data_IF_668283488521
#
_entry.id   IF_668283488521
#
_cell.length_a   1.000
_cell.length_b   1.000
_cell.length_c   1.000
_cell.angle_alpha   90.00
_cell.angle_beta   90.00
_cell.angle_gamma   90.00
#
_symmetry.space_group_name_H-M   'P 1'
#
loop_
_entity.id
_entity.type
_entity.pdbx_description
1 polymer ?
#
# COMPACT_ATOMS: atom_id res chain seq x y z
N UNK A 1 -24.16 -5.98 8.09
CA UNK A 1 -22.74 -5.10 7.65
C UNK A 1 -23.01 -4.06 7.60
N UNK A 2 -21.82 -3.11 7.92
CA UNK A 2 -22.28 -1.76 8.15
C UNK A 2 -21.53 -0.56 7.30
N UNK A 3 -21.92 0.39 6.85
CA UNK A 3 -21.10 1.24 5.51
C UNK A 3 -19.78 2.01 6.10
N UNK A 4 -19.17 2.15 5.82
CA UNK A 4 -18.07 2.86 6.35
C UNK A 4 -18.24 3.31 4.69
N UNK A 5 -17.44 5.28 5.45
CA UNK A 5 -16.87 6.32 4.49
C UNK A 5 -15.36 6.18 5.25
N UNK A 6 -14.09 5.67 3.88
CA UNK A 6 -13.00 5.39 3.70
C UNK A 6 -12.08 5.95 2.87
N UNK A 7 -10.99 6.78 3.55
CA UNK A 7 -10.09 7.68 3.00
C UNK A 7 -8.78 6.55 2.41
N UNK A 8 -8.87 6.31 1.11
CA UNK A 8 -7.91 5.55 1.07
C UNK A 8 -6.46 5.62 0.45
N UNK A 9 -5.34 5.28 1.59
CA UNK A 9 -4.21 5.67 1.77
C UNK A 9 -3.15 4.65 0.69
N UNK A 10 -3.55 3.22 0.71
CA UNK A 10 -2.64 2.44 0.19
C UNK A 10 -3.44 1.23 -0.25
N UNK A 11 -2.55 1.02 -1.41
CA UNK A 11 -2.88 -0.38 -2.08
C UNK A 11 -1.34 -1.06 -2.30
N UNK A 12 -1.92 -2.73 -2.43
CA UNK A 12 -0.18 -3.13 -1.91
C UNK A 12 -0.61 -3.77 -3.72
N UNK A 13 1.37 -3.85 -4.04
CA UNK A 13 1.16 -4.42 -5.29
C UNK A 13 0.73 -6.18 -5.29
N UNK A 14 -0.43 -6.71 -6.22
CA UNK A 14 -0.65 -7.67 -6.27
C UNK A 14 -0.02 -9.02 -5.53
N UNK A 15 -0.63 -9.91 -4.95
CA UNK A 15 0.20 -11.47 -4.79
C UNK A 15 -0.71 -12.23 -5.29
N UNK A 16 -0.22 -13.03 -6.17
CA UNK A 16 -1.28 -14.38 -6.61
C UNK A 16 -1.60 -15.28 -5.21
N UNK A 17 -2.60 -15.01 -5.18
CA UNK A 17 -3.04 -16.11 -4.04
C UNK A 17 -3.58 -17.77 -4.65
N UNK A 18 -4.08 -18.82 -4.08
CA UNK A 18 -4.25 -19.92 -4.74
C UNK A 18 -5.83 -20.10 -4.87
N UNK A 19 -6.21 -19.29 -4.37
CA UNK A 19 -8.14 -18.80 -4.06
C UNK A 19 -8.64 -17.94 -4.62
N UNK A 20 -7.86 -16.80 -5.02
CA UNK A 20 -8.24 -15.67 -5.95
C UNK A 20 -6.91 -15.19 -6.37
N UNK A 21 -7.12 -15.03 -7.84
CA UNK A 21 -6.34 -14.60 -8.92
C UNK A 21 -5.05 -13.54 -8.47
N UNK A 22 -5.87 -12.83 -8.14
CA UNK A 22 -4.95 -11.18 -7.33
C UNK A 22 -5.49 -10.94 -6.39
N UNK A 23 -4.95 -10.27 -5.35
CA UNK A 23 -5.29 -9.74 -3.74
C UNK A 23 -4.47 -8.57 -3.76
N UNK A 24 -5.31 -7.82 -3.31
CA UNK A 24 -4.48 -6.30 -2.65
C UNK A 24 -5.25 -6.31 -1.35
N UNK A 25 -4.11 -5.98 -0.90
CA UNK A 25 -5.08 -5.19 0.18
C UNK A 25 -4.88 -3.82 -0.08
N UNK A 26 -6.05 -3.07 0.45
CA UNK A 26 -6.34 -1.53 0.61
C UNK A 26 -6.47 -1.75 1.96
N UNK A 27 -5.70 -0.58 2.20
CA UNK A 27 -5.92 0.54 3.19
C UNK A 27 -5.73 1.76 3.45
N UNK A 28 -6.89 2.57 4.60
CA UNK A 28 -7.50 3.73 4.22
C UNK A 28 -7.39 4.20 5.89
N UNK A 29 -8.35 5.46 5.95
CA UNK A 29 -8.47 5.58 7.15
C UNK A 29 -10.07 6.05 7.24
N UNK A 30 -10.95 5.92 8.26
CA UNK A 30 -12.14 6.18 8.74
C UNK A 30 -12.25 7.53 8.99
N UNK A 31 -13.73 8.26 9.07
CA UNK A 31 -14.09 9.68 9.44
C UNK A 31 -13.48 10.46 10.90
N UNK A 32 -13.57 9.09 11.49
CA UNK A 32 -12.78 9.20 13.08
C UNK A 32 -11.12 9.36 12.89
N UNK A 33 -10.80 8.97 11.70
CA UNK A 33 -9.93 8.81 11.18
C UNK A 33 -8.81 7.66 11.47
N UNK A 34 -9.70 6.24 12.48
CA UNK A 34 -9.05 5.36 12.50
C UNK A 34 -8.89 4.28 11.44
N UNK A 35 -7.61 3.47 11.46
CA UNK A 35 -7.58 2.73 10.36
C UNK A 35 -8.41 1.69 9.68
N UNK A 36 -8.39 1.60 8.63
CA UNK A 36 -8.96 0.23 7.87
C UNK A 36 -8.35 -0.43 7.03
N UNK A 37 -8.67 -1.96 6.71
CA UNK A 37 -8.16 -2.49 6.07
C UNK A 37 -9.26 -3.00 5.54
N UNK A 38 -9.04 -3.19 4.31
CA UNK A 38 -9.79 -4.15 3.80
C UNK A 38 -9.17 -5.41 2.57
N UNK A 39 -9.80 -6.30 3.04
CA UNK A 39 -9.47 -7.52 2.20
C UNK A 39 -10.25 -8.59 2.16
N UNK A 40 -10.64 -9.16 1.08
CA UNK A 40 -9.49 -9.54 -0.15
C UNK A 40 -10.42 -7.96 -1.07
N UNK A 41 -9.42 -7.05 -1.75
CA UNK A 41 -10.19 -6.59 -2.45
C UNK A 41 -9.50 -7.31 -4.09
N UNK A 42 -9.87 -7.62 -5.10
CA UNK A 42 -9.47 -7.55 -6.47
C UNK A 42 -9.61 -6.79 -7.22
N UNK A 43 -8.79 -5.99 -6.47
CA UNK A 43 -8.46 -4.00 -7.62
C UNK A 43 -8.74 -3.93 -9.29
N UNK A 44 -7.88 -5.17 -9.41
CA UNK A 44 -7.63 -4.96 -11.27
C UNK A 44 -9.36 -5.79 -11.66
N UNK A 45 -10.18 -6.63 -11.17
CA UNK A 45 -11.30 -7.10 -11.91
C UNK A 45 -12.19 -5.79 -10.96
N UNK A 46 -12.37 -4.56 -10.29
CA UNK A 46 -13.31 -4.12 -10.04
C UNK A 46 -14.07 -3.14 -11.11
N UNK A 47 -14.90 -2.82 -11.44
CA UNK A 47 -15.42 -2.07 -12.75
C UNK A 47 -14.52 -0.91 -12.44
N UNK A 48 -14.83 0.14 -13.70
CA UNK A 48 -14.07 1.25 -13.90
C UNK A 48 -14.35 2.39 -12.72
N UNK A 49 -15.49 2.47 -12.31
CA UNK A 49 -16.40 3.57 -11.89
C UNK A 49 -15.99 2.91 -10.59
N UNK A 50 -15.75 1.64 -10.18
CA UNK A 50 -15.13 1.25 -8.42
C UNK A 50 -13.57 1.36 -8.09
N UNK A 51 -12.99 1.63 -9.31
CA UNK A 51 -11.41 2.05 -9.06
C UNK A 51 -11.02 3.03 -8.86
N UNK A 52 -10.77 3.08 -7.62
CA UNK A 52 -10.67 4.25 -6.49
C UNK A 52 -9.30 4.92 -6.87
N UNK A 53 -8.92 5.88 -6.97
CA UNK A 53 -7.67 6.88 -6.73
C UNK A 53 -6.56 6.42 -5.30
N UNK A 54 -5.28 6.78 -4.83
CA UNK A 54 -5.04 6.93 -3.93
C UNK A 54 -4.98 8.50 -3.61
N UNK A 55 -6.00 8.62 -2.26
CA UNK A 55 -6.43 10.09 -1.85
C UNK A 55 -7.34 10.30 -1.80
N UNK A 56 -8.66 9.38 -2.26
CA UNK A 56 -10.20 9.59 -2.68
C UNK A 56 -10.76 9.05 -1.07
N UNK A 57 -12.21 9.45 -1.35
CA UNK A 57 -13.21 8.89 -0.55
C UNK A 57 -13.90 7.85 -1.21
N UNK A 58 -13.88 6.66 -0.54
CA UNK A 58 -14.99 5.63 -0.92
C UNK A 58 -15.79 5.44 0.38
N UNK A 59 -17.22 4.90 -0.52
CA UNK A 59 -18.27 4.16 0.93
C UNK A 59 -18.18 2.75 0.29
N UNK A 60 -18.33 1.52 1.25
CA UNK A 60 -18.62 0.39 0.78
C UNK A 60 -18.89 -0.09 2.36
N UNK A 61 -19.73 -1.12 2.11
CA UNK A 61 -20.28 -1.72 3.41
C UNK A 61 -19.58 -3.02 3.47
N UNK A 62 -19.04 -3.07 4.95
CA UNK A 62 -17.79 -3.40 5.53
C UNK A 62 -18.65 -4.67 6.72
N UNK A 63 -18.00 -6.14 7.40
CA UNK A 63 -17.93 -6.56 7.85
C UNK A 63 -16.57 -7.02 8.73
N UNK A 64 -16.51 -7.04 9.80
CA UNK A 64 -15.36 -7.33 10.88
C UNK A 64 -15.10 -9.05 10.40
N UNK A 65 -13.75 -8.69 9.88
CA UNK A 65 -13.32 -10.48 9.55
C UNK A 65 -12.85 -10.78 10.58
N UNK A 66 -13.41 -12.03 11.60
CA UNK A 66 -13.41 -12.70 12.48
C UNK A 66 -12.09 -13.47 12.50
N UNK A 67 -11.90 -14.19 11.28
CA UNK A 67 -10.85 -14.69 11.30
C UNK A 67 -8.82 -13.87 10.96
N UNK A 68 -9.08 -13.07 11.22
CA UNK A 68 -8.12 -11.61 11.23
C UNK A 68 -8.15 -11.13 12.54
N UNK A 69 -7.16 -11.53 13.23
CA UNK A 69 -6.52 -10.57 14.79
C UNK A 69 -6.87 -9.30 14.66
N UNK A 70 -6.28 -8.64 13.45
CA UNK A 70 -5.88 -7.41 13.97
C UNK A 70 -7.09 -6.54 13.24
N UNK A 71 -7.18 -5.58 14.12
CA UNK A 71 -8.55 -4.66 14.95
C UNK A 71 -9.20 -4.19 13.70
N UNK A 72 -7.99 -3.77 13.19
CA UNK A 72 -8.87 -2.95 11.75
C UNK A 72 -8.96 -3.83 10.20
N UNK A 73 -9.27 -4.90 10.39
CA UNK A 73 -9.34 -5.73 9.76
C UNK A 73 -10.81 -6.49 9.44
N UNK A 74 -11.22 -6.06 8.02
CA UNK A 74 -12.76 -5.89 7.57
C UNK A 74 -12.43 -6.78 6.26
N UNK A 75 -13.99 -7.29 6.04
CA UNK A 75 -14.65 -7.87 4.60
C UNK A 75 -15.13 -6.73 3.73
N UNK A 76 -14.70 -6.01 2.83
CA UNK A 76 -15.74 -5.34 2.23
C UNK A 76 -17.01 -6.13 0.94
N UNK A 77 -18.11 -5.54 1.16
CA UNK A 77 -19.19 -5.96 0.34
C UNK A 77 -18.92 -5.17 -0.99
N UNK A 78 -18.31 -5.92 -1.98
CA UNK A 78 -17.64 -4.91 -3.15
C UNK A 78 -18.35 -4.13 -4.08
N UNK A 79 -20.11 -5.16 -4.01
CA UNK A 79 -21.16 -4.79 -4.96
C UNK A 79 -21.50 -3.08 -4.60
N UNK A 80 -21.36 -2.84 -3.02
CA UNK A 80 -21.83 -1.34 -2.48
C UNK A 80 -20.46 -0.61 -2.72
N UNK A 81 -19.45 -0.79 -3.24
CA UNK A 81 -18.70 0.17 -3.25
C UNK A 81 -18.65 1.20 -4.72
N UNK A 82 -18.73 2.13 -3.93
CA UNK A 82 -18.46 3.97 -4.53
C UNK A 82 -17.23 4.67 -4.69
N UNK A 83 -16.98 5.45 -5.00
CA UNK A 83 -15.84 6.47 -4.85
C UNK A 83 -16.78 7.64 -5.12
N UNK A 84 -17.36 8.10 -3.50
CA UNK A 84 -18.12 9.58 -3.05
C UNK A 84 -17.33 10.68 -3.47
N UNK A 85 -15.83 10.85 -3.10
CA UNK A 85 -15.13 12.18 -3.50
C UNK A 85 -13.74 11.49 -4.37
N UNK A 86 -13.58 12.20 -5.44
CA UNK A 86 -12.23 11.76 -6.01
C UNK A 86 -11.10 12.16 -5.44
N UNK A 87 -10.19 12.17 -5.65
CA UNK A 87 -8.73 13.04 -5.53
C UNK A 87 -8.74 14.41 -6.39
N UNK A 88 -8.63 15.69 -5.66
CA UNK A 88 -8.85 16.80 -6.13
C UNK A 88 -7.48 16.72 -7.15
N UNK A 89 -8.20 17.36 -8.66
CA UNK A 89 -7.05 17.75 -9.52
C UNK A 89 -5.99 17.98 -9.18
N UNK A 90 -6.08 19.54 -8.20
CA UNK A 90 -4.70 19.99 -7.72
C UNK A 90 -4.48 19.35 -6.62
N UNK A 91 -3.41 19.29 -6.34
CA UNK A 91 -3.11 18.74 -5.60
C UNK A 91 -2.98 19.27 -4.49
N UNK A 92 -4.37 18.67 -2.80
CA UNK A 92 -3.96 19.76 -1.50
C UNK A 92 -3.44 19.20 -0.66
N UNK A 93 -2.37 19.40 -0.29
CA UNK A 93 -1.33 18.79 0.71
C UNK A 93 -1.65 18.99 2.25
N UNK A 94 -2.43 20.10 2.26
CA UNK A 94 -2.97 20.75 3.67
C UNK A 94 -4.03 19.93 4.01
N UNK A 95 -4.91 19.37 2.90
CA UNK A 95 -6.04 18.55 3.61
C UNK A 95 -5.42 17.03 3.64
N UNK A 96 -4.83 16.84 2.75
CA UNK A 96 -4.15 15.95 2.97
C UNK A 96 -3.48 15.34 4.46
N UNK A 97 -2.79 16.12 4.60
CA UNK A 97 -2.00 16.32 6.33
C UNK A 97 -3.17 16.17 7.32
N UNK A 98 -4.06 17.04 7.19
CA UNK A 98 -5.76 17.15 8.06
C UNK A 98 -6.11 15.91 8.28
N UNK A 99 -6.39 15.12 7.30
CA UNK A 99 -7.11 14.25 7.42
C UNK A 99 -6.13 13.01 7.95
N UNK A 100 -4.83 13.09 7.22
CA UNK A 100 -3.65 11.81 7.36
C UNK A 100 -3.85 11.96 9.08
N UNK A 101 -2.74 13.02 9.37
CA UNK A 101 -2.34 13.40 10.75
C UNK A 101 -3.22 13.94 11.70
N UNK A 102 -4.79 13.59 11.46
CA UNK A 102 -5.80 14.70 12.21
C UNK A 102 -5.88 13.60 13.33
N UNK A 103 -5.93 12.65 13.76
CA UNK A 103 -5.93 11.43 14.66
C UNK A 103 -5.66 10.19 14.89
N UNK A 104 -4.17 10.26 13.92
CA UNK A 104 -2.68 9.09 13.88
C UNK A 104 -1.62 9.77 14.55
N UNK A 105 -1.06 8.54 15.62
CA UNK A 105 0.01 8.41 15.70
C UNK A 105 1.10 8.25 14.74
N UNK A 106 2.10 9.53 14.61
CA UNK A 106 3.03 9.36 13.88
C UNK A 106 4.50 8.08 14.56
N UNK A 107 4.64 7.47 14.35
CA UNK A 107 5.68 6.84 14.71
C UNK A 107 7.25 7.04 14.56
N UNK A 108 7.99 6.99 15.09
CA UNK A 108 9.58 7.50 15.31
C UNK A 108 10.43 6.60 15.35
N UNK A 109 10.40 5.27 15.99
CA UNK A 109 10.60 4.69 16.99
C UNK A 109 10.20 3.07 16.57
N UNK A 110 10.84 2.84 15.71
CA UNK A 110 10.27 1.67 15.36
C UNK A 110 10.74 -0.08 16.52
N UNK A 111 11.09 -0.33 17.73
CA UNK A 111 11.18 -0.65 18.46
C UNK A 111 9.92 -0.56 19.57
N UNK A 112 9.50 1.12 19.48
CA UNK A 112 8.45 1.10 20.21
C UNK A 112 6.57 0.21 19.28
N UNK A 113 6.97 0.34 17.90
CA UNK A 113 6.12 -0.19 17.28
C UNK A 113 5.58 -1.48 16.91
N UNK A 114 7.20 -1.81 17.16
CA UNK A 114 7.36 -3.31 16.91
C UNK A 114 6.55 -3.93 17.89
N UNK A 115 6.46 -3.47 19.30
CA UNK A 115 5.97 -4.18 20.73
C UNK A 115 4.74 -3.73 20.68
N UNK A 116 4.66 -2.83 20.65
CA UNK A 116 2.98 -2.84 20.22
C UNK A 116 2.01 -3.74 19.33
N UNK A 117 2.79 -3.69 18.07
CA UNK A 117 2.22 -4.99 17.12
C UNK A 117 2.30 -5.58 17.66
N UNK A 118 3.03 -6.30 19.19
CA UNK A 118 2.73 -7.93 19.26
C UNK A 118 1.70 -7.75 20.46
N UNK A 119 2.16 -6.84 21.34
CA UNK A 119 1.09 -6.76 22.51
C UNK A 119 -0.34 -6.45 21.94
N UNK A 120 -0.74 -5.81 20.79
CA UNK A 120 -1.99 -4.84 20.97
C UNK A 120 -2.13 -4.68 19.56
N UNK A 121 -1.92 -5.23 18.53
CA UNK A 121 -2.33 -6.26 17.42
C UNK A 121 -2.38 -5.14 16.62
N UNK A 122 -1.69 -3.55 16.78
CA UNK A 122 -1.51 -2.80 15.91
C UNK A 122 -0.30 -3.20 14.84
N UNK A 123 -1.05 -3.35 12.93
CA UNK A 123 -1.02 -3.87 12.11
C UNK A 123 -0.80 -2.77 11.08
N UNK A 124 -1.39 -1.54 11.59
CA UNK A 124 -1.20 -0.44 9.99
C UNK A 124 -0.70 0.90 11.02
N UNK A 125 0.44 1.50 10.76
CA UNK A 125 0.70 2.75 11.46
C UNK A 125 1.30 3.84 10.09
N UNK A 126 1.29 5.22 10.68
CA UNK A 126 2.34 5.97 9.98
C UNK A 126 3.07 6.19 10.75
N UNK A 127 4.85 6.00 9.83
CA UNK A 127 5.90 5.96 10.49
C UNK A 127 7.16 7.10 10.01
N UNK A 128 7.58 8.00 10.60
CA UNK A 128 8.70 8.99 10.18
C UNK A 128 9.79 8.68 10.61
N UNK A 129 10.53 8.24 9.75
CA UNK A 129 11.96 8.00 9.46
C UNK A 129 12.80 9.27 9.39
N UNK A 130 14.12 9.17 10.86
CA UNK A 130 14.81 9.92 10.86
C UNK A 130 15.46 10.52 10.27
N UNK A 131 16.40 9.42 9.07
CA UNK A 131 16.71 9.75 8.00
C UNK A 131 17.03 8.31 7.06
N UNK A 132 16.77 8.31 5.95
CA UNK A 132 16.56 7.84 4.80
C UNK A 132 18.54 7.80 4.60
N UNK A 133 19.15 6.26 4.51
CA UNK A 133 20.39 6.29 4.37
C UNK A 133 20.95 5.64 2.83
N UNK A 134 19.54 4.89 1.98
CA UNK A 134 19.72 4.01 1.03
C UNK A 134 18.57 3.88 0.03
N UNK A 135 18.23 3.82 -0.66
CA UNK A 135 16.92 3.28 -1.94
C UNK A 135 17.48 1.95 -2.09
N UNK A 136 17.48 0.63 -1.97
CA UNK A 136 18.13 -0.21 -2.83
C UNK A 136 16.59 -1.22 -3.31
N UNK A 137 17.69 -1.98 -4.96
CA UNK A 137 16.43 -2.31 -5.93
C UNK A 137 17.45 -3.87 -5.90
N UNK A 138 16.77 -5.09 -5.08
CA UNK A 138 17.35 -5.84 -5.80
C UNK A 138 16.53 -7.31 -6.85
N UNK A 139 17.12 -7.98 -7.04
CA UNK A 139 16.58 -9.18 -8.16
C UNK A 139 15.83 -9.84 -7.68
N UNK A 140 14.47 -9.87 -8.49
CA UNK A 140 13.42 -11.61 -8.41
C UNK A 140 13.15 -12.38 -9.34
N UNK A 141 13.02 -13.05 -8.95
CA UNK A 141 12.32 -14.09 -9.83
C UNK A 141 11.17 -13.37 -10.78
N UNK A 142 11.89 -12.95 -12.23
CA UNK A 142 10.91 -12.58 -12.91
C UNK A 142 9.11 -12.88 -13.30
N UNK A 143 9.26 -14.20 -12.97
CA UNK A 143 7.91 -14.85 -13.71
C UNK A 143 7.38 -15.23 -12.04
N UNK A 144 5.90 -15.42 -11.78
CA UNK A 144 5.42 -15.46 -10.76
C UNK A 144 5.45 -17.40 -10.79
N UNK A 145 4.64 -17.51 -9.34
CA UNK A 145 5.46 -18.90 -9.23
C UNK A 145 4.69 -20.01 -10.16
N UNK A 146 4.92 -20.96 -11.13
CA UNK A 146 4.83 -22.35 -12.07
C UNK A 146 3.36 -22.53 -10.90
N UNK A 147 3.78 -23.37 -9.88
CA UNK A 147 2.71 -24.19 -9.09
C UNK A 147 1.15 -23.30 -9.23
N UNK A 148 1.65 -22.22 -8.81
CA UNK A 148 0.39 -21.09 -8.20
C UNK A 148 0.02 -20.55 -9.45
N UNK A 149 0.74 -20.54 -10.86
CA UNK A 149 -0.45 -20.19 -12.05
C UNK A 149 -1.14 -21.54 -12.66
N UNK A 150 -0.65 -22.58 -12.14
CA UNK A 150 -1.18 -23.97 -12.67
C UNK A 150 -2.62 -24.15 -11.63
N UNK A 151 -2.33 -23.85 -10.58
CA UNK A 151 -3.50 -24.10 -9.82
C UNK A 151 -4.41 -22.95 -10.10
N UNK A 152 -4.12 -21.55 -9.95
CA UNK A 152 -5.56 -20.50 -10.68
C UNK A 152 -5.80 -21.05 -11.94
N UNK A 153 -5.41 -21.35 -13.33
CA UNK A 153 -5.53 -22.15 -14.27
C UNK A 153 -6.44 -23.21 -14.21
N UNK A 154 -6.09 -24.15 -12.89
CA UNK A 154 -6.97 -25.54 -12.43
C UNK A 154 -8.54 -25.43 -12.21
N UNK A 155 -8.01 -23.59 -10.80
CA UNK A 155 -9.67 -23.14 -10.14
C UNK A 155 -10.87 -22.47 -10.93
N UNK A 156 -10.56 -21.62 -12.32
CA UNK A 156 -10.76 -20.97 -12.89
C UNK A 156 -11.63 -21.46 -14.03
N UNK A 157 -10.57 -22.83 -14.65
CA UNK A 157 -11.47 -23.81 -15.30
C UNK A 157 -12.79 -24.95 -14.54
N UNK A 158 -12.67 -24.62 -13.44
CA UNK A 158 -13.72 -25.28 -13.01
C UNK A 158 -14.96 -24.26 -12.44
N UNK A 159 -14.48 -22.97 -12.23
CA UNK A 159 -15.46 -21.67 -11.59
C UNK A 159 -16.50 -21.04 -13.14
N UNK A 160 -15.72 -21.15 -14.37
CA UNK A 160 -16.42 -20.62 -15.43
C UNK A 160 -16.77 -21.60 -16.45
N UNK A 161 -17.89 -22.38 -15.91
CA UNK A 161 -18.73 -22.81 -17.02
C UNK A 161 -19.60 -22.35 -17.62
N UNK A 162 -19.50 -20.96 -17.45
CA UNK A 162 -20.39 -19.96 -18.48
C UNK A 162 -19.87 -18.89 -19.17
N UNK A 163 -18.51 -18.74 -18.61
CA UNK A 163 -17.70 -17.42 -19.16
C UNK A 163 -17.12 -17.34 -20.36
N UNK A 164 -17.02 -16.37 -21.42
CA UNK A 164 -15.84 -16.58 -23.00
C UNK A 164 -15.23 -16.70 -22.84
N UNK A 165 -14.19 -17.21 -23.66
CA UNK A 165 -12.56 -16.86 -23.94
C UNK A 165 -11.80 -15.96 -23.78
N UNK A 166 -12.54 -14.69 -24.23
CA UNK A 166 -12.31 -13.17 -23.92
C UNK A 166 -12.44 -13.20 -22.40
N UNK A 167 -13.53 -13.13 -21.40
CA UNK A 167 -13.68 -12.92 -20.49
C UNK A 167 -12.35 -13.61 -19.55
N UNK A 168 -12.49 -14.65 -19.58
CA UNK A 168 -11.27 -15.86 -19.61
C UNK A 168 -9.85 -15.23 -19.44
N UNK A 169 -9.43 -14.88 -20.86
CA UNK A 169 -8.17 -14.45 -21.05
C UNK A 169 -8.05 -12.61 -20.50
N UNK A 170 -8.99 -12.18 -20.09
CA UNK A 170 -8.85 -10.81 -19.43
C UNK A 170 -8.87 -10.92 -17.98
N UNK A 171 -9.21 -12.13 -17.42
CA UNK A 171 -9.71 -12.22 -16.20
C UNK A 171 -8.29 -12.64 -15.31
N UNK A 172 -7.73 -13.32 -16.67
CA UNK A 172 -6.46 -14.13 -16.33
C UNK A 172 -5.63 -13.22 -16.97
N UNK A 173 -5.16 -12.20 -16.89
CA UNK A 173 -3.77 -11.58 -16.94
C UNK A 173 -3.63 -10.89 -15.98
N UNK A 174 -2.87 -11.45 -15.05
CA UNK A 174 -1.99 -11.72 -13.71
C UNK A 174 -1.08 -10.19 -14.29
N UNK A 175 -1.47 -9.71 -13.41
CA UNK A 175 0.07 -8.15 -13.20
C UNK A 175 1.00 -9.07 -13.30
N UNK A 176 2.12 -8.36 -14.49
CA UNK A 176 3.41 -8.92 -14.39
C UNK A 176 4.20 -8.51 -13.22
N UNK A 177 4.76 -9.60 -13.14
CA UNK A 177 5.56 -9.13 -11.78
C UNK A 177 6.82 -8.55 -11.70
N UNK A 178 6.92 -7.72 -10.89
CA UNK A 178 7.96 -6.54 -10.98
C UNK A 178 9.36 -7.43 -10.75
N UNK A 179 10.61 -7.69 -11.18
CA UNK A 179 11.61 -8.47 -11.06
C UNK A 179 12.59 -7.87 -10.14
N UNK A 180 11.89 -7.07 -9.37
CA UNK A 180 12.86 -6.69 -8.07
C UNK A 180 11.80 -6.33 -7.05
N UNK A 181 12.88 -6.23 -5.93
CA UNK A 181 12.37 -5.98 -4.56
C UNK A 181 13.10 -4.95 -4.15
N UNK A 182 12.00 -3.51 -4.06
CA UNK A 182 12.80 -2.22 -3.57
C UNK A 182 11.99 -2.28 -1.80
N UNK A 183 13.02 -1.27 -1.74
CA UNK A 183 13.57 -1.33 0.02
C UNK A 183 14.20 0.11 0.35
N UNK A 184 13.55 0.56 1.16
CA UNK A 184 14.47 1.95 2.24
C UNK A 184 15.25 1.32 3.16
N UNK A 185 16.74 1.59 2.87
CA UNK A 185 17.19 1.79 4.28
C UNK A 185 17.81 3.02 5.20
N UNK A 186 16.82 2.71 6.50
CA UNK A 186 17.19 3.91 7.17
C UNK A 186 17.15 3.90 8.90
N UNK A 187 17.22 4.85 9.60
CA UNK A 187 17.78 5.30 10.78
C UNK A 187 16.31 5.80 11.47
N UNK A 188 15.96 5.15 12.74
CA UNK A 188 14.77 5.85 13.52
C UNK A 188 15.30 6.76 14.34
N UNK A 189 14.70 7.31 15.40
CA UNK A 189 15.02 8.23 16.12
C UNK A 189 15.85 7.82 17.28
N UNK A 190 16.18 6.93 17.65
CA UNK A 190 16.81 5.69 18.28
C UNK A 190 18.26 5.95 17.65
N UNK A 191 18.47 5.75 16.44
CA UNK A 191 19.27 5.61 15.60
C UNK A 191 20.29 3.61 15.04
N UNK A 192 18.41 3.48 15.08
CA UNK A 192 18.78 1.89 14.91
C UNK A 192 18.54 2.04 13.52
N UNK A 193 19.62 1.55 12.67
CA UNK A 193 19.07 0.85 11.31
C UNK A 193 18.64 -0.09 11.04
N UNK A 194 17.45 0.41 9.96
CA UNK A 194 16.64 -1.23 9.42
C UNK A 194 16.36 -0.99 8.06
N UNK A 195 16.41 -2.27 7.28
CA UNK A 195 15.81 -1.56 5.82
C UNK A 195 14.62 -2.69 5.56
N UNK A 196 13.70 -2.08 5.15
CA UNK A 196 12.48 -2.32 4.56
C UNK A 196 11.87 -2.37 3.52
N UNK A 197 11.30 -3.61 3.17
CA UNK A 197 10.71 -3.65 2.03
C UNK A 197 9.41 -2.70 1.45
N UNK A 198 9.35 -2.23 0.08
CA UNK A 198 8.08 -1.62 -0.28
C UNK A 198 7.65 -2.30 -0.98
N UNK A 199 6.14 -2.64 -0.79
CA UNK A 199 5.06 -3.55 -1.29
C UNK A 199 3.82 -2.64 -2.02
N UNK A 200 3.74 -1.49 -2.18
CA UNK A 200 2.93 -0.58 -2.72
C UNK A 200 2.75 -0.54 -4.25
N UNK A 201 1.37 -0.82 -4.58
CA UNK A 201 1.23 -0.67 -5.95
C UNK A 201 2.38 0.30 -6.96
N UNK A 202 2.29 1.50 -5.89
CA UNK A 202 2.54 3.06 -6.94
C UNK A 202 3.81 2.60 -7.45
N UNK A 203 4.83 2.10 -6.30
CA UNK A 203 6.44 1.81 -7.13
C UNK A 203 6.32 0.99 -8.38
N UNK A 204 5.58 -0.64 -8.10
CA UNK A 204 5.49 -1.10 -8.95
C UNK A 204 5.15 -1.00 -10.68
N UNK A 205 3.64 -0.15 -10.26
CA UNK A 205 3.29 0.77 -11.38
C UNK A 205 4.01 1.10 -12.23
N UNK A 206 5.18 2.30 -11.22
CA UNK A 206 6.59 3.41 -11.47
C UNK A 206 6.95 2.38 -12.17
N UNK A 207 7.89 1.42 -12.04
CA UNK A 207 8.57 0.57 -13.04
C UNK A 207 7.97 0.12 -13.82
N UNK A 208 6.86 -0.54 -14.23
CA UNK A 208 6.75 -0.96 -15.63
C UNK A 208 6.06 0.44 -16.70
N UNK A 209 5.86 1.35 -15.79
CA UNK A 209 6.01 2.57 -16.98
C UNK A 209 7.29 3.26 -17.12
N UNK A 210 8.49 2.92 -16.40
CA UNK A 210 9.73 3.26 -16.52
C UNK A 210 10.43 2.37 -17.69
N UNK A 211 9.58 1.15 -17.72
CA UNK A 211 10.37 -0.09 -18.50
C UNK A 211 9.75 0.22 -20.08
N UNK A 212 8.40 0.90 -19.78
CA UNK A 212 8.16 0.82 -21.38
C UNK A 212 8.48 2.10 -21.82
N UNK A 213 8.33 3.34 -21.10
CA UNK A 213 9.46 4.61 -21.76
C UNK A 213 10.34 4.20 -21.85
N UNK A 214 11.43 3.05 -21.55
CA UNK A 214 12.85 2.83 -21.80
C UNK A 214 13.05 1.47 -22.26
N UNK A 215 12.38 1.28 -23.26
CA UNK A 215 12.16 0.36 -24.33
C UNK A 215 12.45 -1.04 -23.95
N UNK A 216 12.43 -1.33 -22.78
CA UNK A 216 12.05 -2.57 -22.32
C UNK A 216 13.60 -2.67 -21.24
N UNK A 217 14.42 -1.75 -21.28
CA UNK A 217 15.82 -1.77 -20.75
C UNK A 217 15.53 -1.56 -19.40
N UNK A 218 16.16 -2.81 -18.04
CA UNK A 218 15.64 -2.62 -16.60
C UNK A 218 16.31 -2.18 -16.17
N UNK A 219 17.75 -1.55 -16.31
CA UNK A 219 18.39 -1.27 -15.44
C UNK A 219 17.76 0.47 -15.34
N UNK A 220 17.58 1.03 -16.84
CA UNK A 220 16.88 2.64 -16.94
C UNK A 220 15.83 2.46 -16.26
N UNK A 221 15.00 1.52 -16.24
CA UNK A 221 13.82 1.92 -15.59
C UNK A 221 13.87 1.71 -13.94
N UNK A 222 14.97 0.88 -13.62
CA UNK A 222 15.19 0.85 -11.83
C UNK A 222 16.03 1.80 -11.19
N UNK A 223 16.26 2.93 -12.56
CA UNK A 223 17.24 4.27 -11.87
C UNK A 223 15.89 4.91 -12.36
N UNK A 224 15.32 4.82 -13.08
CA UNK A 224 13.89 5.98 -12.64
C UNK A 224 12.99 6.00 -11.74
N UNK A 225 12.86 4.95 -11.10
CA UNK A 225 12.82 4.07 -9.55
C UNK A 225 12.88 4.93 -9.11
N UNK A 226 14.18 4.79 -8.40
CA UNK A 226 15.28 5.39 -7.93
C UNK A 226 15.56 6.93 -8.01
N UNK A 227 15.60 7.69 -9.17
CA UNK A 227 15.88 8.91 -8.86
C UNK A 227 14.20 9.17 -8.13
N UNK A 228 13.23 9.00 -8.59
CA UNK A 228 11.56 9.26 -8.21
C UNK A 228 12.12 8.70 -6.37
N UNK A 229 11.80 7.52 -6.09
CA UNK A 229 11.77 7.21 -4.65
C UNK A 229 13.38 7.95 -3.82
N UNK A 230 14.12 8.11 -4.45
CA UNK A 230 15.48 8.18 -3.67
C UNK A 230 15.93 9.93 -3.70
N UNK A 231 15.87 10.43 -5.01
CA UNK A 231 16.15 12.23 -4.91
C UNK A 231 14.78 12.89 -4.89
N UNK A 232 13.69 12.65 -5.39
CA UNK A 232 12.85 13.72 -5.34
C UNK A 232 11.85 13.54 -3.63
N UNK A 233 11.26 12.38 -3.86
CA UNK A 233 11.16 12.35 -2.67
C UNK A 233 11.33 12.49 -0.81
N UNK A 234 12.93 12.32 -1.20
CA UNK A 234 14.19 12.91 -0.13
C UNK A 234 13.75 14.65 -0.05
N UNK A 235 13.13 15.26 -1.50
CA UNK A 235 12.85 16.94 -1.00
C UNK A 235 12.08 17.31 -0.14
N UNK A 236 11.19 16.00 -0.01
CA UNK A 236 10.09 16.26 0.80
C UNK A 236 9.84 15.94 2.04
N UNK A 237 8.72 16.07 3.37
CA UNK A 237 8.77 15.47 4.51
C UNK A 237 7.85 13.86 3.93
N UNK A 238 8.96 13.44 4.08
CA UNK A 238 8.58 11.88 4.06
C UNK A 238 8.17 10.71 5.01
N UNK A 239 7.12 10.03 4.97
CA UNK A 239 6.49 9.37 5.89
C UNK A 239 6.36 7.95 5.12
N UNK A 240 6.18 7.04 5.99
CA UNK A 240 5.64 5.61 5.25
C UNK A 240 3.95 5.06 6.09
N UNK A 241 4.03 4.75 5.11
CA UNK A 241 2.66 3.56 5.89
C UNK A 241 3.07 2.65 5.51
N UNK A 242 3.21 2.08 7.15
CA UNK A 242 3.26 0.50 7.72
C UNK A 242 2.63 -0.47 7.54
N UNK A 243 2.77 -1.94 7.57
CA UNK A 243 1.57 -2.63 7.59
C UNK A 243 2.64 -3.91 7.86
N UNK A 244 1.42 -4.82 7.94
CA UNK A 244 1.96 -6.06 8.49
C UNK A 244 1.47 -7.45 7.58
N UNK A 245 1.76 -8.55 7.45
CA UNK A 245 1.40 -9.49 6.86
C UNK A 245 0.38 -10.38 8.02
N UNK A 246 -0.35 -11.11 7.57
CA UNK A 246 -0.83 -12.04 9.02
C UNK A 246 -0.34 -13.19 9.15
N UNK A 247 0.71 -13.45 8.59
CA UNK A 247 0.96 -14.56 8.12
C UNK A 247 2.83 -14.28 9.24
N UNK A 248 3.18 -12.87 9.44
CA UNK A 248 4.59 -12.43 10.06
C UNK A 248 3.90 -11.55 11.05
N UNK A 249 2.79 -11.03 11.65
CA UNK A 249 2.90 -10.58 12.72
C UNK A 249 3.08 -10.76 13.66
N UNK A 250 2.81 -12.03 14.35
CA UNK A 250 3.05 -12.18 15.60
C UNK A 250 4.51 -13.47 15.73
N UNK A 251 5.04 -13.59 14.69
CA UNK A 251 6.45 -14.36 15.09
C UNK A 251 7.83 -13.93 14.12
N UNK A 252 7.45 -12.60 12.95
CA UNK A 252 8.77 -12.30 12.81
C UNK A 252 9.42 -11.05 14.05
N UNK A 253 10.65 -10.99 14.04
CA UNK A 253 11.33 -10.17 14.53
C UNK A 253 10.71 -8.77 14.32
N UNK A 254 10.36 -8.50 12.83
CA UNK A 254 10.19 -7.09 12.42
C UNK A 254 8.79 -7.49 11.35
N UNK A 255 7.77 -7.22 11.83
CA UNK A 255 6.32 -7.74 11.11
C UNK A 255 5.97 -6.33 9.91
N UNK A 256 6.68 -5.92 9.84
CA UNK A 256 6.54 -4.33 9.20
C UNK A 256 6.84 -4.56 7.44
N UNK A 257 6.34 -3.78 6.80
CA UNK A 257 6.72 -3.64 5.45
C UNK A 257 6.30 -2.37 5.17
N UNK A 258 6.93 -1.45 4.16
CA UNK A 258 6.02 0.13 3.58
C UNK A 258 5.21 -0.56 2.61
N UNK A 259 4.34 0.09 3.16
CA UNK A 259 2.62 -0.40 1.80
C UNK A 259 2.15 0.92 1.51
N UNK A 260 2.42 1.59 1.74
CA UNK A 260 3.07 3.15 0.37
C UNK A 260 3.55 3.80 1.59
N UNK A 261 3.86 5.34 0.54
CA UNK A 261 4.73 6.32 0.93
C UNK A 261 4.10 7.70 0.77
N UNK A 262 4.05 8.78 1.85
CA UNK A 262 3.68 9.57 1.67
C UNK A 262 4.56 10.81 2.15
N UNK A 263 4.60 11.72 0.88
CA UNK A 263 5.43 12.78 0.83
C UNK A 263 5.17 14.20 0.36
N UNK A 264 4.77 14.95 1.29
CA UNK A 264 3.78 16.53 1.72
C UNK A 264 4.99 17.59 1.66
N UNK A 265 5.54 18.55 1.04
CA UNK A 265 6.23 19.51 0.89
C UNK A 265 6.47 19.45 2.81
N UNK A 266 7.80 20.22 2.95
CA UNK A 266 8.19 20.43 4.54
C UNK A 266 7.00 21.16 4.99
N UNK A 267 6.60 21.33 6.25
CA UNK A 267 5.67 22.61 6.79
C UNK A 267 6.46 23.67 6.53
N UNK A 268 5.51 24.85 6.47
CA UNK A 268 6.65 26.43 6.08
C UNK A 268 6.67 26.24 7.66
N UNK A 269 7.67 26.60 8.17
CA UNK A 269 8.39 27.51 9.35
C UNK A 269 7.30 28.73 9.57
N UNK A 270 6.05 28.63 10.03
CA UNK A 270 4.79 29.62 10.50
C UNK A 270 6.33 30.02 11.59
N UNK A 271 6.50 31.28 11.51
CA UNK A 271 7.17 32.19 12.75
C UNK A 271 5.78 32.32 13.37
N UNK A 272 5.91 31.43 14.54
CA UNK A 272 4.61 32.12 15.30
C UNK A 272 4.81 33.69 16.12
N UNK A 273 3.97 34.63 15.10
CA UNK A 273 4.01 36.33 15.48
C UNK A 273 4.40 36.51 16.86
N UNK A 274 3.98 35.63 17.88
CA UNK A 274 4.17 35.42 19.67
C UNK A 274 5.54 34.99 20.02
N UNK A 275 7.23 34.78 18.90
CA UNK A 275 8.03 34.54 19.59
C UNK A 275 8.73 35.70 19.03
N UNK A 276 8.37 37.22 19.24
CA UNK A 276 8.49 38.52 18.73
C UNK A 276 7.82 39.67 19.80
N UNK A 277 7.82 38.89 20.88
CA UNK A 277 6.95 39.81 22.11
C UNK A 277 8.22 39.53 23.25
#
# INVERSE_FOLDING_TARGET
MEKKRIYILVKTYPTISETYAELVCTAGILEDGSWIRLYPVPFRKLDLEQKYPKFSWIEVETARNTKDFRPESYRPNLETLSVVQEAKKKLDWEERRRIIFGNQHVYTNLEELITKAKADDISLAVFKPARILSFNASKTNPSWDPAKLANLEYVSRQLNVFQTVDEIVDEFRVVPKVPYHFSYKFLDDSGRQSTMKILDWEIGMLYVNCLKRAGGNKEIAVEKVRQKYYEEFLKHDLHFFLGTTLKHHKVAKNPFTIVGVFYPPFPSKQLNLFDLA
#
